data_IF_092791846525
#
_entry.id   IF_092791846525
#
_cell.length_a   1.000
_cell.length_b   1.000
_cell.length_c   1.000
_cell.angle_alpha   90.00
_cell.angle_beta   90.00
_cell.angle_gamma   90.00
#
_symmetry.space_group_name_H-M   'P 1'
#
loop_
_entity.id
_entity.type
_entity.pdbx_description
1 polymer ?
#
# COMPACT_ATOMS: atom_id res chain seq x y z
N UNK A 1 -1.86 -25.31 -2.31
CA UNK A 1 -3.56 -25.56 -2.27
C UNK A 1 -4.30 -24.23 -2.87
N UNK A 2 -4.40 -23.58 -2.09
CA UNK A 2 -4.90 -22.74 -2.20
C UNK A 2 -4.95 -21.44 -3.78
N UNK A 3 -3.00 -21.34 -4.23
CA UNK A 3 -2.94 -21.10 -4.89
C UNK A 3 -2.78 -21.49 -6.34
N UNK A 4 -2.73 -23.20 -5.96
CA UNK A 4 -2.63 -24.45 -7.37
C UNK A 4 -4.69 -23.79 -7.92
N UNK A 5 -5.40 -23.80 -7.35
CA UNK A 5 -6.83 -23.72 -7.40
C UNK A 5 -7.17 -22.14 -8.06
N UNK A 6 -6.05 -20.97 -7.97
CA UNK A 6 -6.44 -20.26 -7.91
C UNK A 6 -5.59 -19.30 -9.11
N UNK A 7 -4.16 -20.33 -9.58
CA UNK A 7 -3.93 -20.69 -10.94
C UNK A 7 -4.33 -21.40 -11.74
N UNK A 8 -5.43 -22.41 -11.78
CA UNK A 8 -6.57 -23.19 -12.40
C UNK A 8 -7.35 -22.19 -12.90
N UNK A 9 -7.99 -21.13 -11.92
CA UNK A 9 -9.00 -20.85 -12.10
C UNK A 9 -8.70 -19.77 -13.64
N UNK A 10 -7.59 -18.79 -13.04
CA UNK A 10 -7.18 -17.89 -14.09
C UNK A 10 -6.57 -18.56 -15.39
N UNK A 11 -6.44 -19.52 -15.49
CA UNK A 11 -5.95 -20.31 -16.90
C UNK A 11 -7.62 -20.51 -17.57
N UNK A 12 -8.45 -20.89 -16.77
CA UNK A 12 -9.75 -20.93 -17.42
C UNK A 12 -10.33 -19.88 -17.90
N UNK A 13 -9.83 -19.02 -17.02
CA UNK A 13 -10.39 -17.26 -17.46
C UNK A 13 -9.40 -16.53 -19.16
N UNK A 14 -8.57 -17.74 -19.40
CA UNK A 14 -7.54 -16.99 -20.54
C UNK A 14 -7.08 -15.86 -19.94
N UNK A 15 -6.40 -15.95 -18.68
CA UNK A 15 -5.27 -15.13 -18.09
C UNK A 15 -4.39 -15.95 -17.01
N UNK A 16 -3.79 -16.74 -17.89
CA UNK A 16 -2.90 -17.87 -17.01
C UNK A 16 -1.74 -16.50 -16.27
N UNK A 17 -1.22 -15.67 -17.26
CA UNK A 17 -0.14 -14.75 -16.44
C UNK A 17 -0.62 -14.21 -15.53
N UNK A 18 -2.09 -13.72 -15.12
CA UNK A 18 -2.57 -12.82 -13.93
C UNK A 18 -2.86 -14.09 -12.79
N UNK A 19 -2.22 -15.20 -12.70
CA UNK A 19 -2.50 -16.41 -11.97
C UNK A 19 -2.33 -15.52 -9.98
N UNK A 20 -1.21 -14.58 -9.87
CA UNK A 20 -0.64 -14.23 -8.86
C UNK A 20 -1.78 -13.08 -8.20
N UNK A 21 -1.87 -12.26 -9.48
CA UNK A 21 -3.14 -11.16 -8.97
C UNK A 21 -4.55 -11.79 -8.49
N UNK A 22 -4.77 -12.61 -8.87
CA UNK A 22 -6.07 -13.39 -8.58
C UNK A 22 -6.10 -13.80 -6.88
N UNK A 23 -4.44 -13.92 -6.33
CA UNK A 23 -4.57 -13.86 -4.68
C UNK A 23 -4.74 -12.60 -4.40
N UNK A 24 -4.38 -11.58 -4.95
CA UNK A 24 -5.25 -9.75 -4.03
C UNK A 24 -6.48 -9.43 -4.57
N UNK A 25 -6.96 -10.15 -5.73
CA UNK A 25 -8.48 -9.80 -6.21
C UNK A 25 -9.39 -10.45 -5.97
N UNK A 26 -10.02 -9.85 -5.16
CA UNK A 26 -11.38 -10.54 -4.44
C UNK A 26 -12.67 -10.82 -4.82
N UNK A 27 -12.73 -9.86 -6.12
CA UNK A 27 -13.90 -8.91 -6.46
C UNK A 27 -14.11 -9.79 -8.12
N UNK A 28 -15.14 -10.36 -8.42
CA UNK A 28 -15.49 -11.11 -9.50
C UNK A 28 -15.19 -10.27 -10.51
N UNK A 29 -15.97 -9.24 -10.59
CA UNK A 29 -15.74 -8.02 -11.50
C UNK A 29 -13.78 -7.81 -11.66
N UNK A 30 -13.31 -7.49 -10.51
CA UNK A 30 -12.10 -7.39 -10.93
C UNK A 30 -10.95 -8.36 -11.49
N UNK A 31 -11.22 -9.67 -11.15
CA UNK A 31 -11.00 -11.23 -11.45
C UNK A 31 -11.55 -10.99 -13.79
N UNK A 32 -12.53 -10.40 -13.76
CA UNK A 32 -13.07 -10.68 -15.06
C UNK A 32 -12.40 -9.13 -15.82
N UNK A 33 -12.34 -8.37 -15.31
CA UNK A 33 -11.97 -7.13 -16.07
C UNK A 33 -10.35 -7.09 -16.12
N UNK A 34 -9.78 -7.88 -14.81
CA UNK A 34 -8.59 -7.69 -14.82
C UNK A 34 -7.46 -7.00 -14.44
N UNK A 35 -8.42 -6.42 -14.03
CA UNK A 35 -7.75 -4.78 -13.23
C UNK A 35 -8.18 -4.62 -11.69
N UNK A 36 -7.66 -4.69 -10.28
CA UNK A 36 -7.69 -3.91 -9.23
C UNK A 36 -8.58 -2.60 -9.01
N UNK A 37 -9.59 -2.63 -7.94
CA UNK A 37 -10.67 -2.31 -8.49
C UNK A 37 -10.42 -0.78 -6.87
N UNK A 38 -11.05 -2.27 -5.71
CA UNK A 38 -10.57 -1.92 -4.69
C UNK A 38 -9.58 -2.36 -3.71
N UNK A 39 -8.98 -1.64 -3.08
CA UNK A 39 -7.75 -1.79 -2.07
C UNK A 39 -7.99 -3.31 -1.59
N UNK A 40 -6.92 -3.99 -1.32
CA UNK A 40 -6.90 -5.25 -0.78
C UNK A 40 -5.82 -5.34 0.39
N UNK A 41 -6.51 -6.02 1.56
CA UNK A 41 -4.89 -5.70 2.06
C UNK A 41 -4.84 -7.68 2.44
N UNK A 42 -3.38 -8.02 2.53
CA UNK A 42 -2.66 -9.00 3.00
C UNK A 42 -1.65 -8.62 3.78
N UNK A 43 -1.95 -9.66 5.00
CA UNK A 43 -0.33 -9.88 5.55
C UNK A 43 0.84 -10.54 5.62
N UNK A 44 2.01 -10.76 5.81
CA UNK A 44 2.67 -11.20 5.61
C UNK A 44 4.13 -10.75 6.38
N UNK A 45 5.34 -11.52 6.92
CA UNK A 45 6.17 -11.30 7.56
C UNK A 45 6.98 -11.30 6.86
N UNK A 46 8.51 -10.53 7.60
CA UNK A 46 9.94 -10.97 7.63
C UNK A 46 10.14 -11.38 8.63
N UNK A 47 11.68 -11.75 8.84
CA UNK A 47 11.97 -12.04 10.15
C UNK A 47 12.37 -11.37 11.15
N UNK A 48 11.98 -9.44 10.94
CA UNK A 48 11.44 -9.05 12.04
C UNK A 48 10.67 -7.52 11.81
N UNK A 49 9.41 -7.96 11.00
CA UNK A 49 8.70 -7.45 10.66
C UNK A 49 7.49 -8.08 10.52
N UNK A 50 6.31 -7.42 10.90
CA UNK A 50 4.96 -7.87 10.16
C UNK A 50 4.27 -6.52 9.51
N UNK A 51 4.60 -7.19 8.18
CA UNK A 51 3.79 -6.11 6.61
C UNK A 51 2.34 -6.23 6.57
N UNK A 52 1.45 -5.57 6.35
CA UNK A 52 0.10 -5.62 5.80
C UNK A 52 0.59 -4.90 4.09
N UNK A 53 0.76 -5.63 3.09
CA UNK A 53 0.67 -5.31 2.32
C UNK A 53 -0.96 -4.41 1.56
N UNK A 54 -1.23 -3.48 0.80
CA UNK A 54 -2.60 -2.33 0.48
C UNK A 54 -2.34 -2.79 -1.00
N UNK A 55 -2.72 -3.37 -1.75
CA UNK A 55 -2.59 -3.44 -3.19
C UNK A 55 -3.78 -2.25 -4.08
N UNK A 56 -2.97 -1.77 -4.63
CA UNK A 56 -3.24 0.00 -5.60
C UNK A 56 -3.79 0.01 -6.47
N UNK A 57 -5.15 0.34 -7.01
CA UNK A 57 -5.66 -0.02 -8.39
C UNK A 57 -4.64 1.16 -9.03
N UNK A 58 -4.28 0.47 -10.04
CA UNK A 58 -3.23 1.44 -11.59
C UNK A 58 -3.91 1.80 -12.37
N UNK A 59 -5.72 1.97 -12.07
CA UNK A 59 -6.10 2.31 -13.33
C UNK A 59 -6.58 3.62 -12.73
N UNK A 60 -6.53 4.86 -14.04
CA UNK A 60 -7.03 6.28 -13.89
C UNK A 60 -8.53 6.83 -12.93
N UNK A 61 -9.49 5.75 -13.62
CA UNK A 61 -10.65 5.92 -12.55
C UNK A 61 -10.57 5.59 -11.18
N UNK A 62 -9.92 5.00 -10.18
CA UNK A 62 -9.63 4.54 -9.29
C UNK A 62 -8.95 5.02 -8.69
N UNK A 63 -8.42 6.22 -9.11
CA UNK A 63 -7.42 7.09 -7.78
C UNK A 63 -7.62 7.31 -6.81
N UNK A 64 -9.06 7.53 -6.63
CA UNK A 64 -9.82 8.15 -5.51
C UNK A 64 -9.36 6.74 -4.23
N UNK A 65 -9.56 5.56 -5.02
CA UNK A 65 -9.17 4.25 -4.11
C UNK A 65 -7.76 4.00 -3.81
N UNK A 66 -6.58 4.44 -4.89
CA UNK A 66 -5.39 4.27 -4.30
C UNK A 66 -5.11 5.55 -3.22
N UNK A 67 -5.21 6.90 -3.46
CA UNK A 67 -5.12 7.85 -1.91
C UNK A 67 -5.70 7.00 -0.87
N UNK A 68 -7.12 6.95 -0.66
CA UNK A 68 -7.01 6.13 0.58
C UNK A 68 -6.29 5.12 0.87
N UNK A 69 -5.90 4.27 0.31
CA UNK A 69 -4.90 3.06 0.50
C UNK A 69 -3.64 3.29 0.62
N UNK A 70 -2.76 4.67 -0.11
CA UNK A 70 -1.75 4.92 0.29
C UNK A 70 -1.82 5.79 1.76
N UNK A 71 -2.47 6.46 2.14
CA UNK A 71 -2.78 7.43 3.02
C UNK A 71 -2.40 6.75 4.35
N UNK A 72 -2.49 5.46 3.99
CA UNK A 72 -2.34 4.16 5.53
C UNK A 72 -0.99 3.87 5.33
N UNK A 73 -0.30 3.85 4.48
CA UNK A 73 0.78 3.44 4.06
C UNK A 73 2.27 4.02 4.49
N UNK A 74 3.27 3.15 5.01
CA UNK A 74 4.49 4.03 6.24
C UNK A 74 5.06 3.89 4.91
N UNK A 75 5.30 2.86 3.91
CA UNK A 75 6.32 2.73 3.14
C UNK A 75 5.52 2.43 1.56
N UNK A 76 6.11 2.78 0.21
CA UNK A 76 5.76 2.65 -0.43
C UNK A 76 6.80 2.03 -1.51
N UNK A 77 6.07 0.59 -2.06
CA UNK A 77 6.93 -0.15 -3.37
C UNK A 77 6.42 0.82 -5.04
N UNK A 78 6.83 1.65 -5.37
CA UNK A 78 6.76 2.13 -6.67
C UNK A 78 7.16 1.45 -8.07
N UNK A 79 5.79 0.67 -8.58
CA UNK A 79 6.10 -0.65 -9.65
C UNK A 79 6.32 0.49 -10.86
N UNK A 80 7.62 0.10 -11.49
CA UNK A 80 7.93 0.95 -12.89
C UNK A 80 8.00 -0.35 -14.02
N UNK A 81 7.44 -0.41 -15.41
CA UNK A 81 7.81 -1.41 -15.96
C UNK A 81 8.50 -1.11 -16.98
N UNK A 82 9.52 -2.13 -17.91
CA UNK A 82 10.89 -2.37 -18.04
C UNK A 82 10.32 -2.39 -19.94
N UNK A 83 9.21 -2.48 -20.05
CA UNK A 83 8.37 -3.05 -21.18
C UNK A 83 8.40 -1.85 -22.07
N UNK A 84 7.57 -1.56 -23.22
CA UNK A 84 7.32 -0.58 -24.12
C UNK A 84 6.46 -0.07 -23.34
N UNK A 85 5.34 -0.02 -22.13
CA UNK A 85 4.76 0.77 -22.24
C UNK A 85 5.66 2.06 -20.94
N UNK A 86 6.95 1.49 -20.62
CA UNK A 86 7.71 2.64 -19.69
C UNK A 86 7.44 3.98 -19.82
N UNK A 87 7.61 4.34 -20.89
CA UNK A 87 7.15 5.91 -21.48
C UNK A 87 6.16 6.45 -21.00
N UNK A 88 5.08 5.70 -21.44
CA UNK A 88 3.60 5.66 -21.13
C UNK A 88 2.90 6.04 -19.78
N UNK A 89 4.46 5.18 -18.46
CA UNK A 89 3.66 5.22 -17.02
C UNK A 89 4.41 6.35 -16.76
N UNK A 90 5.98 6.85 -16.86
CA UNK A 90 6.12 8.18 -16.54
C UNK A 90 6.18 9.43 -17.39
N UNK A 91 5.16 9.73 -18.60
CA UNK A 91 4.99 10.48 -19.30
C UNK A 91 4.22 11.62 -18.54
N UNK A 92 4.72 12.78 -18.44
CA UNK A 92 4.01 14.00 -18.14
C UNK A 92 2.73 14.64 -17.73
N UNK A 93 2.07 14.00 -19.00
CA UNK A 93 0.78 14.68 -19.24
C UNK A 93 1.13 16.16 -19.77
N UNK A 94 -0.38 16.52 -20.80
CA UNK A 94 -0.38 17.73 -20.66
C UNK A 94 -2.24 17.85 -20.77
N UNK A 95 -2.74 18.20 -19.70
CA UNK A 95 -4.17 18.22 -19.76
C UNK A 95 -4.64 19.37 -21.25
N UNK A 96 -3.47 20.53 -21.40
CA UNK A 96 -4.22 21.52 -22.28
C UNK A 96 -4.05 20.84 -23.72
N UNK A 97 -3.06 19.92 -24.04
CA UNK A 97 -3.01 18.95 -24.97
C UNK A 97 -3.81 17.99 -25.51
N UNK A 98 -4.62 17.59 -24.04
CA UNK A 98 -4.87 16.05 -24.16
C UNK A 98 -4.57 14.88 -24.28
N UNK A 99 -2.83 15.62 -23.23
CA UNK A 99 -2.03 14.72 -23.54
C UNK A 99 -2.27 13.69 -21.90
N UNK A 100 -2.17 12.28 -21.70
CA UNK A 100 -2.49 11.65 -20.56
C UNK A 100 -1.52 11.85 -19.13
N UNK A 101 -1.62 11.82 -18.19
CA UNK A 101 -0.55 11.66 -17.24
C UNK A 101 0.08 10.25 -16.85
N UNK A 102 1.04 9.92 -17.19
CA UNK A 102 1.42 8.43 -16.78
C UNK A 102 1.03 7.90 -15.41
N UNK A 103 0.59 7.14 -14.66
CA UNK A 103 0.15 6.31 -13.85
C UNK A 103 1.41 6.53 -13.27
N UNK A 104 2.21 5.87 -13.11
CA UNK A 104 3.71 5.41 -12.52
C UNK A 104 3.95 7.04 -11.75
N UNK A 105 4.21 8.27 -12.89
CA UNK A 105 4.08 9.46 -12.23
C UNK A 105 3.56 9.81 -11.20
N UNK A 106 1.93 9.91 -11.52
CA UNK A 106 0.84 10.45 -10.57
C UNK A 106 0.86 10.04 -9.44
N UNK A 107 1.31 8.68 -9.73
CA UNK A 107 1.13 7.78 -8.12
C UNK A 107 2.68 8.59 -7.42
N UNK A 108 3.51 8.39 -8.27
CA UNK A 108 4.61 9.20 -7.14
C UNK A 108 4.62 10.19 -6.34
N UNK A 109 3.92 11.36 -7.62
CA UNK A 109 3.47 12.40 -6.53
C UNK A 109 2.41 12.66 -5.38
N UNK A 110 1.34 11.45 -6.05
CA UNK A 110 0.32 11.09 -4.78
C UNK A 110 1.43 10.63 -3.34
N UNK A 111 1.80 9.75 -3.36
CA UNK A 111 2.87 9.10 -2.39
C UNK A 111 3.64 10.10 -1.21
N UNK A 112 4.57 11.12 -2.29
CA UNK A 112 4.89 12.14 -1.72
C UNK A 112 4.05 12.83 -1.36
N UNK A 113 3.24 13.46 -1.58
CA UNK A 113 1.99 14.58 -1.36
C UNK A 113 1.19 13.77 0.36
N UNK A 114 1.20 12.52 -0.06
CA UNK A 114 0.51 11.88 1.22
C UNK A 114 2.02 11.43 2.06
N UNK A 115 3.05 12.29 2.24
CA UNK A 115 3.45 12.39 3.22
C UNK A 115 4.47 10.85 3.50
N UNK A 116 4.52 9.69 2.85
CA UNK A 116 5.18 8.41 2.72
C UNK A 116 6.59 9.14 2.39
N UNK A 117 7.29 8.56 3.79
CA UNK A 117 8.71 9.25 3.80
C UNK A 117 9.66 8.00 3.65
N UNK A 118 9.35 6.98 3.14
CA UNK A 118 10.30 5.36 2.65
C UNK A 118 9.96 5.13 1.11
N UNK A 119 10.37 5.05 0.49
CA UNK A 119 9.86 5.00 -1.43
C UNK A 119 11.07 4.05 -1.82
N UNK A 120 10.73 2.65 -1.93
CA UNK A 120 11.71 1.74 -3.06
C UNK A 120 11.09 2.00 -4.17
N UNK A 121 11.94 1.80 -5.72
CA UNK A 121 11.06 1.74 -7.06
C UNK A 121 11.77 0.21 -7.17
N UNK A 122 10.73 -0.38 -7.81
CA UNK A 122 10.63 -1.63 -8.20
C UNK A 122 10.52 -1.94 -9.97
N UNK A 123 11.68 -2.00 -10.94
CA UNK A 123 11.75 -2.01 -12.32
C UNK A 123 11.45 -3.28 -12.55
N UNK A 124 10.19 -3.17 -12.87
CA UNK A 124 9.61 -4.50 -12.82
C UNK A 124 9.39 -5.07 -14.36
N UNK A 125 9.25 -6.49 -14.88
CA UNK A 125 9.36 -7.30 -15.78
C UNK A 125 10.67 -7.25 -16.89
N UNK A 126 12.01 -7.24 -15.73
CA UNK A 126 12.71 -7.48 -16.47
C UNK A 126 13.63 -8.57 -17.44
N UNK A 127 12.63 -9.31 -17.57
CA UNK A 127 12.74 -10.64 -17.80
C UNK A 127 11.49 -10.59 -19.47
N UNK A 128 11.13 -9.21 -19.58
CA UNK A 128 10.13 -9.05 -21.23
C UNK A 128 11.68 -8.91 -21.89
N UNK A 129 10.84 -9.45 -23.45
CA UNK A 129 11.66 -9.46 -24.45
C UNK A 129 12.26 -7.95 -24.77
N UNK A 130 11.85 -6.88 -24.74
CA UNK A 130 12.83 -5.22 -24.45
C UNK A 130 13.73 -5.22 -23.63
N UNK A 131 13.92 -5.74 -22.21
CA UNK A 131 14.57 -5.35 -20.91
C UNK A 131 15.64 -6.66 -21.55
N UNK A 132 15.60 -7.79 -21.60
CA UNK A 132 16.23 -9.09 -21.34
C UNK A 132 17.37 -9.07 -20.57
N UNK A 133 16.71 -8.80 -19.08
CA UNK A 133 17.26 -8.66 -18.31
C UNK A 133 18.83 -8.24 -18.22
N UNK A 134 18.92 -6.84 -19.46
CA UNK A 134 19.98 -6.23 -19.60
C UNK A 134 20.36 -4.80 -18.94
N UNK A 135 21.64 -4.30 -18.63
CA UNK A 135 22.26 -3.33 -17.85
C UNK A 135 21.59 -1.89 -19.10
N UNK A 136 21.75 -1.51 -19.91
CA UNK A 136 21.59 -1.05 -20.50
C UNK A 136 19.83 -0.14 -20.47
N UNK A 137 18.95 -1.34 -20.79
CA UNK A 137 17.51 -0.82 -20.35
C UNK A 137 17.66 -0.38 -18.95
N UNK A 138 17.95 -1.09 -18.12
CA UNK A 138 18.42 -0.76 -16.63
C UNK A 138 18.17 0.43 -16.18
N UNK A 139 19.26 1.21 -16.78
CA UNK A 139 20.31 1.97 -16.57
C UNK A 139 18.96 3.50 -17.25
N UNK A 140 18.59 3.59 -18.64
CA UNK A 140 17.92 4.24 -18.98
C UNK A 140 16.76 4.61 -18.32
N UNK A 141 15.73 3.29 -17.83
CA UNK A 141 14.85 3.70 -16.94
C UNK A 141 15.18 3.90 -15.29
N UNK A 142 16.48 3.42 -14.70
CA UNK A 142 16.74 4.15 -13.48
C UNK A 142 16.90 5.68 -13.57
N UNK A 143 17.35 6.40 -14.61
CA UNK A 143 18.01 7.69 -15.02
C UNK A 143 16.82 8.31 -15.28
N UNK A 144 15.89 7.76 -15.53
CA UNK A 144 14.26 8.71 -16.36
C UNK A 144 13.69 8.41 -14.91
N UNK A 145 14.03 7.57 -13.74
CA UNK A 145 12.46 7.19 -12.74
C UNK A 145 13.65 7.98 -11.64
N UNK A 146 14.84 8.38 -11.87
CA UNK A 146 15.00 9.28 -10.52
C UNK A 146 14.98 10.76 -11.33
N UNK A 147 15.06 11.24 -12.53
CA UNK A 147 14.38 12.42 -13.21
C UNK A 147 13.29 12.84 -12.39
N UNK A 148 12.07 12.03 -12.49
CA UNK A 148 10.66 11.89 -12.58
C UNK A 148 10.41 12.36 -11.08
N UNK A 149 11.14 11.33 -10.27
CA UNK A 149 10.68 11.45 -8.74
C UNK A 149 10.96 12.75 -8.67
N UNK A 150 12.75 13.14 -8.83
CA UNK A 150 13.31 14.79 -8.51
C UNK A 150 11.74 15.86 -9.18
N UNK A 151 11.22 16.01 -10.21
CA UNK A 151 10.30 16.61 -11.26
C UNK A 151 9.11 16.64 -10.44
N UNK A 152 8.26 15.94 -9.71
CA UNK A 152 7.57 15.39 -8.88
C UNK A 152 7.12 16.03 -7.72
N UNK A 153 8.68 16.29 -7.15
CA UNK A 153 9.03 17.20 -5.69
C UNK A 153 9.53 16.20 -4.82
N UNK A 154 10.50 15.15 -5.21
CA UNK A 154 10.97 14.17 -4.26
C UNK A 154 12.51 14.80 -3.89
N UNK A 155 12.97 14.96 -2.53
CA UNK A 155 14.07 15.61 -2.61
C UNK A 155 15.43 14.84 -3.47
N UNK A 156 16.28 15.65 -4.24
CA UNK A 156 17.28 15.13 -4.70
C UNK A 156 18.23 14.22 -3.87
N UNK A 157 18.38 14.18 -3.13
CA UNK A 157 19.62 13.98 -1.92
C UNK A 157 18.53 12.65 -1.49
N UNK A 158 17.45 12.54 -1.24
CA UNK A 158 16.62 11.53 -0.54
C UNK A 158 16.25 10.55 -1.80
N UNK A 159 16.22 11.05 -2.71
CA UNK A 159 15.93 9.91 -4.42
C UNK A 159 17.34 9.30 -4.53
N UNK A 160 18.73 10.20 -4.56
CA UNK A 160 19.90 9.76 -4.84
C UNK A 160 20.37 8.94 -3.64
N UNK A 161 20.11 9.26 -2.74
CA UNK A 161 21.08 8.44 -1.48
C UNK A 161 19.65 7.37 -0.54
N UNK A 162 18.42 7.24 -0.78
CA UNK A 162 17.28 6.72 0.36
C UNK A 162 16.69 5.56 -0.55
N UNK A 163 16.68 6.27 -1.89
CA UNK A 163 15.75 5.37 -2.44
C UNK A 163 16.46 4.20 -3.65
N UNK A 164 15.98 2.99 -3.23
CA UNK A 164 16.60 2.14 -3.97
C UNK A 164 15.73 1.81 -5.07
N UNK A 165 16.29 1.55 -6.38
CA UNK A 165 16.38 1.24 -7.66
C UNK A 165 16.31 0.16 -8.13
N UNK A 166 15.35 -1.08 -7.61
CA UNK A 166 15.67 -2.50 -7.81
C UNK A 166 15.18 -2.98 -9.18
N UNK A 167 16.39 -3.53 -9.81
CA UNK A 167 15.66 -4.33 -11.01
C UNK A 167 14.85 -5.81 -10.60
N UNK A 168 13.61 -6.72 -11.20
CA UNK A 168 13.04 -7.41 -10.55
C UNK A 168 12.23 -7.78 -12.03
N UNK A 169 12.06 -9.26 -11.42
CA UNK A 169 10.56 -9.90 -12.38
C UNK A 169 9.75 -10.07 -11.39
N UNK A 170 8.34 -9.97 -11.03
CA UNK A 170 7.34 -10.16 -10.43
C UNK A 170 7.13 -11.62 -10.63
N UNK A 171 6.90 -12.10 -11.96
CA UNK A 171 6.60 -13.41 -12.57
C UNK A 171 7.90 -14.80 -12.74
N UNK A 172 9.02 -13.68 -12.58
CA UNK A 172 9.83 -15.00 -12.66
C UNK A 172 10.37 -15.04 -11.04
N UNK A 173 10.20 -14.06 -10.07
CA UNK A 173 10.98 -13.90 -8.65
C UNK A 173 11.89 -13.57 -8.62
N UNK A 174 12.69 -13.26 -9.99
CA UNK A 174 14.48 -12.41 -9.93
C UNK A 174 14.22 -11.12 -8.89
N UNK A 175 15.24 -11.17 -7.89
CA UNK A 175 15.51 -9.90 -7.16
C UNK A 175 13.91 -9.71 -6.13
N UNK A 176 13.18 -10.66 -5.69
CA UNK A 176 12.56 -10.88 -4.60
C UNK A 176 12.50 -10.92 -3.76
N UNK A 177 13.25 -11.90 -3.02
CA UNK A 177 13.57 -12.65 -1.94
C UNK A 177 14.99 -13.02 -1.89
N UNK A 178 15.66 -13.36 -3.33
CA UNK A 178 16.80 -13.78 -3.49
C UNK A 178 17.27 -13.01 -4.48
N UNK A 179 19.17 -12.42 -4.50
CA UNK A 179 19.80 -12.50 -5.50
C UNK A 179 19.32 -12.89 -7.00
N UNK A 180 19.43 -12.64 -8.48
CA UNK A 180 19.04 -13.15 -9.25
C UNK A 180 20.57 -13.54 -10.10
N UNK A 181 20.91 -14.63 -10.40
CA UNK A 181 22.13 -14.86 -11.18
C UNK A 181 22.35 -14.78 -12.60
N UNK A 182 20.87 -14.03 -13.03
CA UNK A 182 20.44 -13.52 -14.51
C UNK A 182 20.90 -11.85 -14.62
N UNK A 183 21.17 -11.40 -13.61
CA UNK A 183 21.68 -9.82 -13.57
C UNK A 183 22.74 -10.32 -12.74
N UNK A 184 24.02 -10.61 -13.41
CA UNK A 184 25.18 -10.59 -12.97
C UNK A 184 25.89 -8.88 -12.87
N UNK A 185 25.20 -8.21 -13.30
CA UNK A 185 26.03 -6.70 -13.22
C UNK A 185 24.91 -6.14 -12.13
N UNK A 186 24.35 -6.75 -11.72
CA UNK A 186 23.45 -6.29 -10.47
C UNK A 186 24.61 -6.50 -9.08
N UNK A 187 25.13 -5.71 -8.65
CA UNK A 187 25.69 -5.81 -7.28
C UNK A 187 24.90 -5.31 -5.79
N UNK A 188 23.71 -5.31 -6.18
CA UNK A 188 23.21 -3.88 -4.93
C UNK A 188 22.94 -3.14 -5.25
N UNK A 189 22.31 -2.26 -3.65
CA UNK A 189 22.24 -0.90 -3.79
C UNK A 189 22.26 -0.51 -2.62
N UNK A 190 23.47 0.45 -2.59
CA UNK A 190 23.87 1.10 -1.18
C UNK A 190 22.67 2.19 -0.77
N UNK A 191 21.74 2.25 0.52
CA UNK A 191 20.86 2.65 1.09
C UNK A 191 20.98 3.68 2.20
N UNK A 192 20.83 4.75 2.47
CA UNK A 192 21.40 5.96 3.22
C UNK A 192 19.56 5.88 4.40
N UNK A 193 19.57 5.12 5.60
CA UNK A 193 18.58 5.18 6.51
C UNK A 193 18.99 5.61 7.60
N UNK A 194 18.70 6.85 8.12
CA UNK A 194 18.73 7.87 8.68
C UNK A 194 20.35 8.37 8.40
N UNK A 195 21.62 8.14 8.95
CA UNK A 195 22.83 7.95 9.17
C UNK A 195 23.71 6.84 8.57
N UNK A 196 22.90 5.87 8.60
CA UNK A 196 23.93 4.55 8.47
C UNK A 196 23.65 4.26 6.77
N UNK A 197 24.64 3.74 6.40
CA UNK A 197 24.77 2.66 4.79
C UNK A 197 24.19 1.69 5.29
N UNK A 198 23.32 1.02 4.87
CA UNK A 198 22.71 -0.37 4.53
C UNK A 198 22.98 -0.74 2.85
N UNK A 199 23.41 -1.90 2.81
CA UNK A 199 23.21 -2.71 1.47
C UNK A 199 22.43 -3.44 1.15
N UNK A 200 21.51 -3.62 0.22
CA UNK A 200 20.34 -4.26 -0.46
C UNK A 200 20.11 -4.98 -1.73
N UNK A 201 20.88 -6.33 -1.79
CA UNK A 201 20.45 -7.52 -2.87
C UNK A 201 19.27 -7.72 -3.74
N UNK A 202 18.26 -7.74 -2.92
CA UNK A 202 16.81 -7.87 -3.64
C UNK A 202 15.80 -7.10 -2.77
N UNK A 203 14.46 -7.52 -2.83
CA UNK A 203 13.21 -6.38 -2.39
C UNK A 203 13.17 -7.13 -0.95
N UNK A 204 13.55 -8.17 -0.67
CA UNK A 204 13.45 -8.80 0.72
C UNK A 204 14.60 -7.77 1.70
N UNK A 205 15.56 -7.70 1.28
CA UNK A 205 16.77 -7.00 1.92
C UNK A 205 15.80 -5.20 1.96
N UNK A 206 15.52 -4.97 0.88
CA UNK A 206 14.85 -3.30 1.04
C UNK A 206 13.93 -3.55 2.37
N UNK A 207 13.25 -4.55 2.54
CA UNK A 207 11.80 -4.47 3.44
C UNK A 207 12.77 -5.08 5.24
N UNK A 208 13.49 -5.52 5.03
CA UNK A 208 13.71 -6.36 6.61
C UNK A 208 15.19 -5.14 6.59
N UNK A 209 16.06 -4.62 6.04
CA UNK A 209 17.00 -3.59 6.89
C UNK A 209 17.20 -1.92 5.97
N UNK A 210 16.21 -1.68 4.86
CA UNK A 210 16.41 -0.47 4.46
C UNK A 210 14.58 -0.02 5.45
N UNK A 211 13.88 -0.68 5.71
CA UNK A 211 12.39 0.18 5.94
C UNK A 211 12.60 0.08 7.49
N UNK A 212 12.50 1.15 7.90
CA UNK A 212 12.28 1.78 9.35
C UNK A 212 10.94 1.47 9.96
N UNK A 213 10.24 1.19 11.38
CA UNK A 213 8.81 1.67 11.64
C UNK A 213 9.10 2.80 11.87
N UNK A 214 7.68 4.12 11.66
CA UNK A 214 7.74 5.12 12.18
C UNK A 214 7.38 5.37 13.16
N UNK A 215 8.14 6.08 14.02
CA UNK A 215 7.65 6.61 15.60
C UNK A 215 6.30 6.75 15.80
N UNK A 216 5.92 6.06 16.34
CA UNK A 216 4.50 5.84 16.98
C UNK A 216 4.52 6.59 17.86
N UNK A 217 2.88 7.08 18.38
CA UNK A 217 2.14 8.21 18.96
C UNK A 217 1.45 7.74 20.01
N UNK A 218 1.44 6.29 20.70
CA UNK A 218 0.79 6.03 21.30
C UNK A 218 -0.17 6.64 22.73
N UNK A 219 0.84 7.83 23.21
CA UNK A 219 0.88 8.27 24.71
C UNK A 219 -0.34 9.95 23.87
N UNK A 220 -0.47 9.88 22.92
CA UNK A 220 -1.25 10.92 22.07
C UNK A 220 -2.87 10.40 21.88
N UNK A 221 -3.70 11.71 22.86
CA UNK A 221 -5.22 11.25 22.31
C UNK A 221 -5.36 10.33 20.99
N UNK A 222 -6.35 9.59 21.09
CA UNK A 222 -6.77 8.46 20.15
C UNK A 222 -7.25 9.06 18.73
N UNK A 223 -7.09 8.89 17.47
CA UNK A 223 -7.51 9.35 16.13
C UNK A 223 -7.40 8.11 15.35
N UNK A 224 -8.70 7.84 14.73
CA UNK A 224 -8.51 6.66 13.90
C UNK A 224 -9.83 6.75 12.98
N UNK A 225 -8.83 7.57 11.75
CA UNK A 225 -10.13 8.12 10.65
C UNK A 225 -10.78 6.41 10.16
N UNK A 226 -12.16 6.53 10.10
CA UNK A 226 -12.68 4.90 9.56
C UNK A 226 -12.90 5.61 7.59
N UNK A 227 -12.35 4.01 7.64
CA UNK A 227 -12.15 3.69 5.94
C UNK A 227 -13.58 3.15 5.74
N UNK A 228 -14.05 2.37 6.73
CA UNK A 228 -15.59 1.96 6.66
C UNK A 228 -16.50 1.60 7.60
N UNK A 229 -17.86 1.67 7.20
CA UNK A 229 -18.96 0.61 8.26
C UNK A 229 -19.64 0.07 7.26
N UNK A 230 -19.61 -1.21 8.62
CA UNK A 230 -20.32 -2.69 7.59
C UNK A 230 -21.42 -3.20 8.90
N UNK A 231 -22.42 -3.57 8.35
CA UNK A 231 -22.75 -4.20 9.06
C UNK A 231 -22.77 -6.46 8.90
N UNK A 232 -22.17 -6.95 9.56
CA UNK A 232 -21.77 -8.40 9.74
C UNK A 232 -22.91 -9.42 10.28
N UNK A 233 -23.96 -10.09 9.61
CA UNK A 233 -24.46 -10.94 10.37
C UNK A 233 -23.56 -11.68 11.22
N UNK A 234 -24.91 -11.79 12.53
CA UNK A 234 -23.71 -12.73 13.92
C UNK A 234 -22.93 -11.58 14.74
N UNK A 235 -22.31 -10.22 13.64
CA UNK A 235 -21.61 -9.93 15.05
C UNK A 235 -21.61 -8.33 14.89
N UNK A 236 -22.16 -8.01 14.43
CA UNK A 236 -23.35 -6.55 14.71
C UNK A 236 -22.48 -5.38 13.32
N UNK A 237 -22.23 -4.32 14.17
CA UNK A 237 -21.66 -3.50 13.48
C UNK A 237 -19.79 -3.04 13.64
N UNK A 238 -19.28 -3.33 12.43
CA UNK A 238 -17.98 -3.41 12.24
C UNK A 238 -17.91 -1.30 11.42
N UNK A 239 -16.71 -1.24 12.33
CA UNK A 239 -16.15 -0.17 11.76
C UNK A 239 -14.50 -0.41 11.49
N UNK A 240 -14.03 0.38 10.13
CA UNK A 240 -13.06 -0.32 9.81
C UNK A 240 -12.23 0.88 9.73
N UNK A 241 -10.90 1.09 10.21
CA UNK A 241 -9.60 1.97 9.61
C UNK A 241 -8.23 2.09 10.04
N UNK A 242 -7.59 2.91 10.27
CA UNK A 242 -5.81 3.20 10.55
C UNK A 242 -6.10 3.92 11.79
N UNK A 243 -5.76 3.26 12.91
CA UNK A 243 -5.38 4.20 14.34
C UNK A 243 -4.13 5.18 13.84
N UNK A 244 -4.50 6.38 14.09
CA UNK A 244 -3.14 7.51 13.44
C UNK A 244 -2.51 7.62 14.98
N UNK A 245 -3.20 8.07 15.86
CA UNK A 245 -2.39 8.34 16.98
C UNK A 245 -3.18 7.68 17.92
N UNK A 246 -2.52 7.83 19.11
CA UNK A 246 -3.17 6.86 20.53
C UNK A 246 -2.82 5.29 20.19
N UNK A 247 -4.05 4.75 21.56
CA UNK A 247 -4.43 3.06 21.65
C UNK A 247 -6.04 3.11 21.78
N UNK A 248 -6.49 2.01 21.26
CA UNK A 248 -7.71 1.64 21.75
C UNK A 248 -7.60 0.28 22.11
N UNK A 249 -8.66 0.11 23.31
CA UNK A 249 -9.33 -1.30 23.74
C UNK A 249 -10.23 -1.43 23.66
N UNK A 250 -10.71 -2.97 23.64
CA UNK A 250 -12.14 -3.14 24.65
C UNK A 250 -12.46 -2.84 25.36
N UNK A 251 -13.44 -2.17 25.30
CA UNK A 251 -14.24 -2.18 27.10
C UNK A 251 -14.00 -0.22 26.40
N UNK A 252 -13.12 0.38 25.84
CA UNK A 252 -13.33 1.96 25.59
C UNK A 252 -14.54 2.64 25.22
N UNK A 253 -15.03 3.80 25.37
CA UNK A 253 -15.92 4.03 25.01
C UNK A 253 -15.85 5.59 24.07
N UNK A 254 -16.45 5.38 23.06
CA UNK A 254 -15.69 6.36 21.92
C UNK A 254 -16.69 7.47 20.70
N UNK A 255 -16.45 8.24 20.12
CA UNK A 255 -17.44 9.45 19.44
C UNK A 255 -16.73 8.99 18.41
N UNK A 256 -18.06 9.42 17.37
CA UNK A 256 -17.53 9.89 15.67
C UNK A 256 -18.01 11.25 15.21
N UNK A 257 -16.56 12.13 14.94
CA UNK A 257 -16.87 13.50 14.33
C UNK A 257 -16.68 12.78 12.71
N UNK A 258 -17.11 14.10 12.36
CA UNK A 258 -18.27 14.99 12.22
C UNK A 258 -19.96 14.41 12.77
N UNK A 259 -20.16 13.28 12.52
CA UNK A 259 -21.68 12.47 12.47
C UNK A 259 -22.23 12.42 14.05
N UNK A 260 -21.56 12.86 15.21
CA UNK A 260 -21.48 13.64 16.75
C UNK A 260 -21.90 14.70 16.13
N UNK A 261 -22.57 14.88 17.09
CA UNK A 261 -23.60 16.64 17.57
C UNK A 261 -24.02 16.81 19.00
N UNK A 262 -23.95 17.63 19.49
CA UNK A 262 -24.79 18.07 20.70
C UNK A 262 -26.00 17.62 20.89
N UNK A 263 -26.65 17.80 19.76
CA UNK A 263 -27.91 17.40 19.30
C UNK A 263 -28.13 15.74 18.89
N UNK A 264 -27.32 15.51 18.26
CA UNK A 264 -27.30 14.09 17.60
C UNK A 264 -26.73 13.33 17.78
N UNK A 265 -26.17 12.66 18.89
CA UNK A 265 -25.16 11.50 19.17
C UNK A 265 -24.93 10.27 18.16
N UNK A 266 -23.91 10.75 18.29
CA UNK A 266 -23.26 9.15 17.42
C UNK A 266 -21.81 8.71 18.48
N UNK A 267 -22.23 7.69 19.01
CA UNK A 267 -21.53 7.73 20.81
C UNK A 267 -21.42 5.89 20.42
N UNK A 268 -20.30 5.21 21.02
CA UNK A 268 -20.33 3.75 20.91
C UNK A 268 -19.47 3.02 21.99
N UNK A 269 -19.61 1.81 22.03
CA UNK A 269 -18.67 0.79 23.15
C UNK A 269 -17.39 0.12 21.78
N UNK A 270 -16.43 -0.03 22.29
CA UNK A 270 -15.61 -1.28 21.40
C UNK A 270 -16.09 -2.15 22.44
N UNK A 271 -16.19 -3.67 21.71
CA UNK A 271 -16.94 -4.87 21.89
C UNK A 271 -15.06 -5.27 21.73
N UNK A 272 -14.84 -5.69 20.61
CA UNK A 272 -13.43 -6.55 20.27
C UNK A 272 -12.90 -5.26 19.29
N UNK A 273 -11.87 -5.80 18.99
CA UNK A 273 -10.76 -5.26 18.23
C UNK A 273 -10.00 -5.99 17.57
N UNK A 274 -10.23 -6.43 16.22
CA UNK A 274 -9.67 -7.43 15.22
C UNK A 274 -8.90 -7.22 14.19
N UNK A 275 -7.36 -7.42 14.08
CA UNK A 275 -6.53 -7.48 12.96
C UNK A 275 -6.51 -8.88 12.08
N UNK A 276 -6.63 -8.93 10.92
CA UNK A 276 -6.27 -10.22 10.25
C UNK A 276 -7.12 -11.11 10.59
N UNK A 277 -8.27 -10.57 10.75
CA UNK A 277 -9.30 -11.70 10.95
C UNK A 277 -8.91 -12.54 12.60
N UNK A 278 -7.90 -11.69 13.87
CA UNK A 278 -7.94 -12.61 14.77
C UNK A 278 -8.13 -11.35 15.76
N UNK A 279 -8.69 -11.45 16.59
CA UNK A 279 -8.75 -11.06 18.45
C UNK A 279 -7.48 -10.38 18.76
N UNK A 280 -7.20 -8.97 18.73
CA UNK A 280 -6.12 -8.37 20.00
C UNK A 280 -6.78 -7.78 20.76
N UNK A 281 -5.91 -7.57 22.24
CA UNK A 281 -6.48 -6.61 23.29
C UNK A 281 -6.42 -5.31 22.78
N UNK A 282 -5.36 -4.90 22.11
CA UNK A 282 -5.27 -3.11 22.00
C UNK A 282 -4.71 -3.73 20.68
N UNK A 283 -5.55 -2.14 19.77
CA UNK A 283 -4.63 -1.66 18.73
C UNK A 283 -3.99 -0.41 19.16
N UNK A 284 -2.98 -0.25 18.18
CA UNK A 284 -1.83 0.52 18.50
C UNK A 284 -1.95 1.91 17.13
N UNK A 285 -0.94 2.97 17.45
CA UNK A 285 -0.95 3.79 16.30
C UNK A 285 -0.07 3.23 15.32
N UNK A 286 -0.47 2.88 14.02
CA UNK A 286 -0.34 2.45 12.83
C UNK A 286 -0.69 1.06 12.17
N UNK A 287 -1.64 1.07 13.17
CA UNK A 287 -2.26 -0.86 13.31
C UNK A 287 -3.96 -0.23 12.34
N UNK A 288 -4.21 -1.34 11.25
CA UNK A 288 -5.07 -1.67 10.32
C UNK A 288 -6.04 -2.69 11.24
N UNK A 289 -7.32 -2.09 11.84
CA UNK A 289 -7.89 -2.54 12.39
C UNK A 289 -9.54 -2.43 11.92
N UNK A 290 -10.62 -3.95 12.45
CA UNK A 290 -11.74 -3.71 12.58
C UNK A 290 -12.21 -3.77 14.14
N UNK A 291 -12.84 -2.73 14.33
CA UNK A 291 -12.93 -2.73 15.40
C UNK A 291 -14.83 -2.58 15.54
N UNK A 292 -15.69 -4.10 16.20
CA UNK A 292 -16.98 -4.44 17.04
C UNK A 292 -17.40 -3.27 17.30
N UNK A 293 -18.51 -2.47 17.51
CA UNK A 293 -19.32 -1.17 17.91
C UNK A 293 -20.46 -1.58 18.93
N UNK A 294 -20.46 -1.27 19.67
CA UNK A 294 -22.08 -1.26 20.29
C UNK A 294 -22.39 -0.17 20.74
N UNK A 295 -23.68 -0.14 20.60
CA UNK A 295 -24.46 1.41 20.86
C UNK A 295 -24.45 2.28 20.00
N UNK A 296 -24.31 2.22 19.08
CA UNK A 296 -24.51 2.75 17.83
C UNK A 296 -25.96 2.76 17.38
N UNK A 297 -25.93 4.28 17.19
CA UNK A 297 -27.55 4.67 16.83
C UNK A 297 -27.94 4.37 15.06
N UNK A 298 -28.98 3.61 15.03
CA UNK A 298 -29.17 3.40 14.09
C UNK A 298 -29.66 4.34 12.88
N UNK A 299 -30.23 5.17 13.47
CA UNK A 299 -30.60 6.34 12.73
C UNK A 299 -29.25 7.78 12.39
N UNK A 300 -28.54 7.16 13.17
CA UNK A 300 -27.17 8.33 13.15
C UNK A 300 -25.85 7.19 12.97
N UNK A 301 -25.88 6.67 11.82
CA UNK A 301 -24.35 5.91 12.16
C UNK A 301 -23.31 6.56 11.81
N UNK A 302 -21.91 6.02 12.08
CA UNK A 302 -20.74 6.42 11.59
C UNK A 302 -20.28 6.36 10.10
N UNK A 303 -19.69 6.89 9.24
CA UNK A 303 -19.24 7.34 8.23
C UNK A 303 -17.80 6.67 7.79
N UNK A 304 -17.71 6.58 6.16
CA UNK A 304 -16.73 6.40 5.90
C UNK A 304 -16.32 8.13 6.00
N UNK A 305 -15.13 8.47 6.37
CA UNK A 305 -13.89 9.82 6.53
C UNK A 305 -15.09 10.45 8.25
N UNK A 306 -15.28 9.39 8.56
CA UNK A 306 -15.51 10.16 10.44
C UNK A 306 -14.11 9.72 10.86
N UNK A 307 -13.62 10.57 12.22
CA UNK A 307 -12.65 10.21 13.59
C UNK A 307 -13.48 9.60 14.27
N UNK A 308 -12.82 8.33 14.57
CA UNK A 308 -13.25 8.03 15.76
C UNK A 308 -12.51 8.87 16.87
N UNK A 309 -12.78 9.05 17.67
CA UNK A 309 -11.96 9.61 18.78
C UNK A 309 -12.66 8.56 20.25
N UNK A 310 -12.03 9.09 21.39
CA UNK A 310 -12.35 8.01 22.55
C UNK A 310 -13.15 9.30 23.33
N UNK A 311 -13.75 8.75 24.37
CA UNK A 311 -14.75 10.10 24.83
C UNK A 311 -13.78 10.74 26.45
N UNK A 312 -13.24 9.84 26.73
CA UNK A 312 -12.16 10.16 27.58
C UNK A 312 -11.08 11.12 27.22
N UNK A 313 -10.99 11.70 25.85
CA UNK A 313 -9.80 12.52 25.08
C UNK A 313 -10.61 13.90 24.68
#
# INVERSE_FOLDING_TARGET
REMQKLKEEATRLGKGSFAFAFYMDRQKDERERGVTIACTTKEFFTPTKHYTVIDAPGHRDFIKNMITGASQADVALLMVPSDGNFSAAIAKGNHKAGEVQGQTRQHALLINLLGVKQLIVGVNKMDCDVAKYGLERYTEIKDEVVHMLTRVGWKKDFVAKSVPVMPISGWCGDNLITKSDKMAWWKGADVLVGKEKIHVDCLLDCLEHMVTIPARTPDLAMRMPLSGAFKIKGVGDVLTGRVEQGTVKPGDECVFLPTHTPSTGCTGKVFTVEMHHKQVEAAYAGDNVGLNIKGLNAKNMPRAGDVMILKSD
#
